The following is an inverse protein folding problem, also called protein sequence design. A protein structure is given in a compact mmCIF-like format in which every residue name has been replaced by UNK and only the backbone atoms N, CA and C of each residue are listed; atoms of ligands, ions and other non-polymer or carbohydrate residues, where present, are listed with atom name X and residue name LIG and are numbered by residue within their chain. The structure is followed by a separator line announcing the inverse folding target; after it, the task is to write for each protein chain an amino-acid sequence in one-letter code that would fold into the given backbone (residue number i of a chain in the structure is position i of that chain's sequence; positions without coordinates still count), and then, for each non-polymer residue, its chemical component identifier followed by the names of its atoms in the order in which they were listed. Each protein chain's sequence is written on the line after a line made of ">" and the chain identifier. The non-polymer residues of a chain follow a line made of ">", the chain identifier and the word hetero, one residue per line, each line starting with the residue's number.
data_IF_140419319701
#
_entry.id   IF_140419319701
#
_cell.length_a   1.000
_cell.length_b   1.000
_cell.length_c   1.000
_cell.angle_alpha   90.00
_cell.angle_beta   90.00
_cell.angle_gamma   90.00
#
_symmetry.space_group_name_H-M   'P 1'
#
loop_
_entity.id
_entity.type
_entity.pdbx_description
1 polymer ?
#
# COMPACT_ATOMS: atom_id res chain seq x y z
N UNK A 1 -10.54 1.89 2.52
CA UNK A 1 -11.07 1.58 1.28
C UNK A 1 -9.58 0.57 0.43
N UNK A 2 -8.54 0.99 0.54
CA UNK A 2 -7.01 0.40 -0.07
C UNK A 2 -7.29 -0.75 0.50
N UNK A 3 -7.57 -1.59 2.10
CA UNK A 3 -6.93 -2.59 2.46
C UNK A 3 -7.65 -4.13 1.05
N UNK A 4 -9.49 -3.72 0.85
CA UNK A 4 -9.45 -5.14 -0.31
C UNK A 4 -9.39 -5.06 -1.06
N UNK A 5 -8.71 -4.09 -1.65
CA UNK A 5 -8.29 -3.81 -3.01
C UNK A 5 -6.54 -4.38 -3.07
N UNK A 6 -6.27 -4.45 -1.90
CA UNK A 6 -4.75 -4.94 -2.15
C UNK A 6 -4.88 -6.08 -1.84
N UNK A 7 -5.86 -6.76 -0.86
CA UNK A 7 -5.82 -8.08 -0.38
C UNK A 7 -6.31 -8.87 -2.41
N UNK A 8 -6.98 -8.25 -2.85
CA UNK A 8 -7.57 -9.12 -4.54
C UNK A 8 -6.58 -9.21 -5.33
N UNK A 9 -5.65 -8.21 -5.15
CA UNK A 9 -4.25 -7.95 -6.12
C UNK A 9 -3.35 -9.11 -5.52
N UNK A 10 -3.15 -9.26 -4.60
CA UNK A 10 -2.12 -10.18 -4.31
C UNK A 10 -2.87 -11.29 -4.31
N UNK A 11 -4.34 -11.69 -4.06
CA UNK A 11 -4.85 -13.02 -4.29
C UNK A 11 -4.81 -13.77 -5.80
N UNK A 12 -5.13 -12.23 -6.72
CA UNK A 12 -4.47 -12.71 -8.12
C UNK A 12 -3.46 -12.53 -8.75
N UNK A 13 -2.11 -12.57 -7.83
CA UNK A 13 -1.04 -13.37 -7.71
C UNK A 13 -0.19 -11.83 -8.23
N UNK A 14 -0.38 -10.43 -8.56
CA UNK A 14 0.07 -9.29 -7.95
C UNK A 14 1.33 -9.32 -7.22
N UNK A 15 2.69 -8.67 -7.59
CA UNK A 15 3.21 -8.57 -6.62
C UNK A 15 2.99 -6.70 -5.42
N UNK A 16 2.72 -6.98 -4.55
CA UNK A 16 2.34 -5.34 -3.88
C UNK A 16 2.67 -5.40 -3.09
N UNK A 17 3.13 -3.66 -3.10
CA UNK A 17 4.15 -2.90 -2.35
C UNK A 17 3.19 -2.20 -1.65
N UNK A 18 3.15 -1.88 -0.18
CA UNK A 18 2.32 -1.03 0.79
C UNK A 18 2.87 -0.30 1.85
N UNK A 19 2.17 1.20 1.82
CA UNK A 19 2.70 1.65 3.25
C UNK A 19 1.48 2.49 3.87
N UNK A 20 1.73 2.38 4.85
CA UNK A 20 0.44 3.74 5.31
C UNK A 20 1.04 4.66 6.60
N UNK A 21 0.80 5.41 7.11
CA UNK A 21 1.59 6.53 8.44
C UNK A 21 1.90 5.68 9.50
N UNK A 22 0.30 5.11 9.68
CA UNK A 22 0.58 4.09 10.82
C UNK A 22 0.70 2.68 10.26
N UNK A 23 1.89 1.63 10.66
CA UNK A 23 2.38 0.89 10.12
C UNK A 23 1.92 -0.78 10.42
N UNK A 24 0.98 -0.13 11.51
CA UNK A 24 0.52 -1.59 12.06
C UNK A 24 -1.35 -1.60 11.28
N UNK A 25 -1.35 -1.08 10.04
CA UNK A 25 -2.56 -1.21 9.38
C UNK A 25 -2.04 -1.77 8.11
N UNK A 26 -1.06 -2.22 7.95
CA UNK A 26 -0.08 -2.44 6.80
C UNK A 26 0.01 -4.39 6.99
N UNK A 27 -0.10 -4.95 8.27
CA UNK A 27 0.30 -6.08 9.13
C UNK A 27 -0.72 -7.13 8.65
N UNK A 28 -1.91 -6.74 8.34
CA UNK A 28 -2.89 -8.06 7.36
C UNK A 28 -2.26 -8.46 6.00
N UNK A 29 -2.17 -7.39 4.93
CA UNK A 29 -1.69 -7.18 3.72
C UNK A 29 -0.12 -8.02 3.95
N UNK A 30 0.66 -7.53 5.32
CA UNK A 30 1.92 -8.36 4.74
C UNK A 30 1.76 -9.67 5.10
N UNK A 31 0.95 -10.25 6.46
CA UNK A 31 0.97 -11.43 5.84
C UNK A 31 -0.07 -12.29 4.99
N UNK A 32 -0.75 -11.31 3.88
CA UNK A 32 -0.97 -12.33 3.07
C UNK A 32 0.01 -12.28 1.83
N UNK A 33 1.34 -12.24 2.01
CA UNK A 33 2.66 -11.64 1.38
C UNK A 33 2.87 -10.37 0.93
N UNK A 34 2.14 -8.95 1.42
CA UNK A 34 2.45 -7.59 0.61
C UNK A 34 4.13 -7.01 1.25
N UNK A 35 4.69 -6.63 0.51
CA UNK A 35 5.99 -6.09 0.57
C UNK A 35 6.24 -4.29 1.38
N UNK A 36 6.05 -4.16 2.71
CA UNK A 36 6.18 -2.85 3.30
C UNK A 36 7.36 -2.30 2.87
N UNK A 37 7.20 -1.13 2.55
CA UNK A 37 7.72 -0.09 2.61
C UNK A 37 7.67 1.21 3.64
N UNK A 38 8.68 2.41 4.02
CA UNK A 38 8.69 2.97 4.99
C UNK A 38 7.92 4.42 4.81
N UNK A 39 8.07 4.73 3.52
CA UNK A 39 7.43 5.88 2.81
C UNK A 39 7.12 5.63 1.58
N UNK A 40 6.38 6.53 1.20
CA UNK A 40 5.49 6.78 0.17
C UNK A 40 6.09 6.72 -1.38
N UNK A 41 7.56 7.77 -1.14
CA UNK A 41 7.91 8.12 -1.90
C UNK A 41 9.26 6.41 -2.54
N UNK A 42 9.34 5.69 -1.41
CA UNK A 42 9.90 4.24 -1.75
C UNK A 42 8.88 3.42 -2.40
N UNK A 43 7.76 3.08 -2.01
CA UNK A 43 6.74 2.34 -2.90
C UNK A 43 6.57 3.00 -4.52
N UNK A 44 6.64 3.85 -4.41
CA UNK A 44 6.27 4.44 -6.02
C UNK A 44 7.78 4.46 -6.62
N UNK A 45 9.03 4.54 -6.03
CA UNK A 45 10.16 4.59 -6.60
C UNK A 45 10.30 2.66 -7.26
N UNK A 46 9.98 1.56 -6.37
CA UNK A 46 9.52 0.54 -6.65
C UNK A 46 8.53 0.06 -7.44
N UNK A 47 7.36 0.59 -7.73
CA UNK A 47 6.25 0.05 -8.58
C UNK A 47 6.05 0.65 -10.01
N UNK A 48 5.59 0.39 -10.85
CA UNK A 48 5.55 0.52 -12.13
C UNK A 48 3.92 1.31 -12.07
N UNK A 49 3.23 0.80 -11.26
CA UNK A 49 1.90 1.74 -10.56
C UNK A 49 1.74 1.61 -9.30
N UNK A 50 1.44 3.05 -9.05
CA UNK A 50 1.05 3.28 -7.76
C UNK A 50 -0.24 4.15 -7.40
N UNK A 51 -1.25 3.30 -6.00
CA UNK A 51 -2.53 4.26 -5.80
C UNK A 51 -2.25 4.50 -5.02
N UNK A 52 -2.66 5.69 -4.66
CA UNK A 52 -2.83 6.77 -3.89
C UNK A 52 -3.90 6.50 -2.90
N UNK A 53 -4.71 5.91 -2.15
CA UNK A 53 -6.15 5.95 -1.40
C UNK A 53 -6.12 6.60 0.01
N UNK A 54 -6.25 7.81 -0.01
CA UNK A 54 -6.13 8.41 1.37
C UNK A 54 -7.21 9.17 1.40
N UNK A 55 -7.74 9.41 3.10
CA UNK A 55 -8.91 9.91 3.55
C UNK A 55 -9.66 10.97 2.40
N UNK A 56 -8.68 12.17 2.41
CA UNK A 56 -8.62 13.43 1.55
C UNK A 56 -7.44 14.40 1.13
N UNK A 57 -7.26 15.61 0.36
CA UNK A 57 -6.34 15.99 -0.51
C UNK A 57 -5.12 16.38 0.61
N UNK A 58 -5.67 16.58 1.53
CA UNK A 58 -4.40 17.50 2.59
C UNK A 58 -3.55 16.34 3.24
N UNK A 59 -4.27 14.84 2.94
CA UNK A 59 -3.65 13.54 3.08
C UNK A 59 -2.49 13.32 2.23
N UNK A 60 -2.48 14.20 1.17
CA UNK A 60 -1.81 13.47 -0.11
C UNK A 60 -0.78 14.67 -0.48
N UNK A 61 -0.25 15.54 0.36
CA UNK A 61 0.59 17.05 0.51
C UNK A 61 1.91 16.61 1.77
N UNK A 62 1.45 15.61 2.91
CA UNK A 62 1.86 15.30 3.80
C UNK A 62 2.38 13.92 3.87
#
# INVERSE_FOLDING_TARGET
>A
MGSPMAQNLIKAGSDVTVWNRTKSKCDSLINLGAKYKPSPEEVASSCDVTFAMLADPESAVH
#
